data_IF_927914260385
#
_entry.id   IF_927914260385
#
_cell.length_a   1.000
_cell.length_b   1.000
_cell.length_c   1.000
_cell.angle_alpha   90.00
_cell.angle_beta   90.00
_cell.angle_gamma   90.00
#
_symmetry.space_group_name_H-M   'P 1'
#
loop_
_entity.id
_entity.type
_entity.pdbx_description
1 polymer ?
#
# COMPACT_ATOMS: atom_id res chain seq x y z
N UNK A 1 3.79 -24.87 0.91
CA UNK A 1 3.94 -23.37 1.14
C UNK A 1 2.67 -23.07 2.20
N UNK A 2 3.07 -22.34 3.57
CA UNK A 2 1.93 -21.96 4.24
C UNK A 2 0.47 -21.14 3.64
N UNK A 3 -0.60 -21.05 4.58
CA UNK A 3 -1.65 -20.55 3.85
C UNK A 3 -1.21 -18.86 4.11
N UNK A 4 -0.42 -18.21 5.12
CA UNK A 4 -0.45 -16.54 5.09
C UNK A 4 0.98 -16.31 3.63
N UNK A 5 1.85 -16.85 3.16
CA UNK A 5 2.52 -16.86 2.39
C UNK A 5 1.69 -16.87 1.10
N UNK A 6 0.69 -18.16 0.85
CA UNK A 6 -0.31 -18.08 -0.22
C UNK A 6 -1.05 -17.25 0.13
N UNK A 7 -1.85 -16.67 1.04
CA UNK A 7 -2.90 -15.72 1.03
C UNK A 7 -2.23 -14.41 0.57
N UNK A 8 -0.34 -13.95 1.01
CA UNK A 8 -0.21 -12.94 0.55
C UNK A 8 0.65 -12.64 -0.89
N UNK A 9 1.03 -14.04 -1.34
CA UNK A 9 1.60 -13.66 -2.83
C UNK A 9 0.13 -13.70 -3.34
N UNK A 10 -1.09 -14.42 -3.72
CA UNK A 10 -1.84 -14.64 -3.89
C UNK A 10 -2.86 -12.85 -4.47
N UNK A 11 -2.63 -12.01 -3.01
CA UNK A 11 -2.85 -10.46 -3.51
C UNK A 11 -2.39 -9.52 -4.19
N UNK A 12 -0.35 -10.03 -3.73
CA UNK A 12 0.29 -9.03 -4.31
C UNK A 12 0.21 -9.83 -6.21
N UNK A 13 -0.19 -10.80 -6.53
CA UNK A 13 -0.14 -11.13 -8.21
C UNK A 13 -1.02 -10.96 -8.86
N UNK A 14 -2.37 -10.55 -7.65
CA UNK A 14 -3.68 -9.99 -8.03
C UNK A 14 -3.64 -8.36 -8.32
N UNK A 15 -2.97 -7.83 -7.25
CA UNK A 15 -2.93 -5.82 -7.19
C UNK A 15 -1.74 -5.60 -8.11
N UNK A 16 -0.76 -6.21 -8.63
CA UNK A 16 0.39 -5.81 -9.28
C UNK A 16 0.02 -5.96 -10.81
N UNK A 17 0.98 -5.13 -11.17
CA UNK A 17 0.48 -5.26 -12.55
C UNK A 17 0.71 -6.29 -13.83
N UNK A 18 0.16 -6.25 -14.83
CA UNK A 18 0.32 -7.71 -15.57
C UNK A 18 1.48 -7.72 -16.06
N UNK A 19 2.97 -6.95 -15.77
CA UNK A 19 3.87 -6.84 -16.19
C UNK A 19 4.60 -7.89 -15.30
N UNK A 20 4.29 -8.43 -14.25
CA UNK A 20 4.68 -9.23 -13.22
C UNK A 20 6.08 -8.76 -13.11
N UNK A 21 6.23 -7.84 -12.36
CA UNK A 21 7.51 -6.87 -11.89
C UNK A 21 8.15 -7.28 -10.07
N UNK A 22 9.17 -8.05 -10.04
CA UNK A 22 9.16 -8.86 -8.41
C UNK A 22 9.47 -7.56 -7.44
N UNK A 23 9.65 -6.54 -7.54
CA UNK A 23 9.96 -5.60 -7.03
C UNK A 23 8.11 -4.35 -6.91
N UNK A 24 7.45 -4.28 -7.81
CA UNK A 24 6.18 -4.06 -7.16
C UNK A 24 5.20 -4.87 -6.78
N UNK A 25 5.45 -6.63 -6.75
CA UNK A 25 4.77 -7.17 -6.01
C UNK A 25 5.16 -7.76 -5.33
N UNK A 26 6.75 -7.46 -4.68
CA UNK A 26 7.15 -7.61 -3.17
C UNK A 26 6.70 -6.71 -2.45
N UNK A 27 6.91 -5.00 -3.04
CA UNK A 27 6.30 -3.65 -2.47
C UNK A 27 4.89 -4.15 -1.86
N UNK A 28 4.06 -4.32 -2.94
CA UNK A 28 2.59 -4.88 -2.20
C UNK A 28 2.30 -5.42 -1.44
N UNK A 29 3.19 -7.04 -1.10
CA UNK A 29 3.48 -7.44 -0.37
C UNK A 29 3.97 -6.94 1.20
N UNK A 30 4.95 -6.05 1.17
CA UNK A 30 5.41 -5.32 1.97
C UNK A 30 4.46 -4.05 2.75
N UNK A 31 3.27 -3.73 1.86
CA UNK A 31 2.16 -2.94 2.61
C UNK A 31 1.21 -3.72 3.33
N UNK A 32 1.20 -4.89 2.65
CA UNK A 32 0.03 -6.16 3.52
C UNK A 32 0.76 -6.08 4.96
N UNK A 33 1.61 -6.52 4.91
CA UNK A 33 2.22 -7.26 6.16
C UNK A 33 2.44 -6.00 7.37
N UNK A 34 2.88 -4.56 6.52
CA UNK A 34 2.70 -3.74 7.72
C UNK A 34 1.50 -3.20 8.04
N UNK A 35 0.85 -3.08 7.58
CA UNK A 35 -0.87 -2.83 7.29
C UNK A 35 -1.56 -4.08 8.55
N UNK A 36 -1.30 -5.37 8.50
CA UNK A 36 -1.16 -6.14 9.29
C UNK A 36 -0.85 -6.18 10.63
N UNK A 37 0.11 -5.47 10.85
CA UNK A 37 0.82 -5.37 12.09
C UNK A 37 0.22 -4.07 12.56
N UNK A 38 0.47 -2.87 11.54
CA UNK A 38 -0.85 -1.95 12.19
C UNK A 38 -1.75 -1.78 13.04
N UNK A 39 -2.59 -3.62 12.28
CA UNK A 39 -4.10 -3.17 12.99
C UNK A 39 -4.16 -4.17 14.13
N UNK A 40 -2.76 -4.84 14.29
CA UNK A 40 -3.17 -5.73 15.27
C UNK A 40 -3.48 -7.16 15.05
N UNK A 41 -3.61 -7.29 13.68
CA UNK A 41 -4.10 -8.72 13.45
C UNK A 41 -2.71 -9.85 13.85
N UNK A 42 -3.01 -10.89 13.95
CA UNK A 42 -2.18 -11.74 14.34
C UNK A 42 -1.17 -12.53 13.02
N UNK A 43 -2.53 -12.53 12.11
CA UNK A 43 -1.41 -13.36 10.89
C UNK A 43 -2.44 -12.34 9.58
N UNK A 44 -1.62 -12.66 8.25
CA UNK A 44 -1.94 -12.00 6.98
C UNK A 44 -3.21 -12.32 7.12
N UNK A 45 -3.34 -13.84 6.89
CA UNK A 45 -5.15 -14.44 6.63
C UNK A 45 -6.01 -13.74 6.93
N UNK A 46 -5.75 -13.68 8.12
CA UNK A 46 -7.06 -12.86 9.42
C UNK A 46 -7.19 -11.64 8.84
N UNK A 47 -6.29 -10.99 8.03
CA UNK A 47 -6.14 -9.27 8.01
C UNK A 47 -6.82 -9.23 6.55
N UNK A 48 -6.30 -9.65 5.91
CA UNK A 48 -6.94 -10.03 4.36
C UNK A 48 -8.53 -10.21 4.67
N UNK A 49 -8.98 -11.16 5.24
CA UNK A 49 -10.33 -11.97 5.01
C UNK A 49 -11.29 -10.89 5.86
N UNK A 50 -10.64 -9.87 6.69
CA UNK A 50 -11.51 -9.10 8.03
C UNK A 50 -11.15 -7.11 6.79
N UNK A 51 -10.25 -7.03 5.99
CA UNK A 51 -10.02 -5.86 5.80
C UNK A 51 -10.49 -5.93 4.41
N UNK A 52 -11.68 -5.80 3.90
CA UNK A 52 -11.98 -5.42 2.15
C UNK A 52 -11.52 -4.31 1.78
N UNK A 53 -10.81 -3.29 2.03
CA UNK A 53 -10.63 -2.19 2.06
C UNK A 53 -8.98 -2.33 1.15
N UNK A 54 -8.32 -3.07 1.53
CA UNK A 54 -6.81 -3.37 1.05
C UNK A 54 -6.69 -4.63 0.34
N UNK A 55 -7.60 -5.59 0.18
CA UNK A 55 -7.36 -6.44 -0.44
C UNK A 55 -8.83 -6.95 -1.35
N UNK A 56 -8.59 -5.58 -2.50
CA UNK A 56 -9.78 -5.70 -3.65
C UNK A 56 -9.86 -6.91 -4.24
N UNK A 57 -8.60 -7.37 -4.68
CA UNK A 57 -8.40 -8.86 -5.40
C UNK A 57 -8.31 -9.89 -5.07
N UNK A 58 -8.75 -10.03 -3.25
CA UNK A 58 -9.04 -10.91 -2.95
C UNK A 58 -10.34 -11.62 -2.42
N UNK A 59 -11.18 -10.12 -2.72
CA UNK A 59 -12.53 -10.11 -2.64
C UNK A 59 -13.40 -9.66 -3.82
N UNK A 60 -12.87 -9.25 -4.94
CA UNK A 60 -13.68 -8.76 -6.72
C UNK A 60 -13.61 -9.63 -7.31
N UNK A 61 -13.23 -10.97 -7.14
CA UNK A 61 -12.96 -12.28 -8.30
C UNK A 61 -11.67 -12.08 -8.99
N UNK A 62 -10.46 -11.19 -8.79
CA UNK A 62 -9.81 -11.19 -9.22
C UNK A 62 -8.85 -12.33 -10.02
N UNK A 63 -9.27 -12.49 -11.37
CA UNK A 63 -8.19 -13.92 -12.33
C UNK A 63 -6.99 -13.99 -11.73
N UNK A 64 -6.45 -13.50 -11.79
CA UNK A 64 -4.70 -13.51 -11.34
C UNK A 64 -4.37 -14.06 -9.67
N UNK A 65 -5.29 -13.27 -9.08
CA UNK A 65 -5.36 -13.73 -7.44
C UNK A 65 -6.16 -15.01 -7.34
N UNK A 66 -7.34 -15.24 -8.00
CA UNK A 66 -7.39 -16.76 -8.14
C UNK A 66 -6.84 -17.84 -8.81
N UNK A 67 -6.23 -17.42 -9.94
CA UNK A 67 -5.03 -18.54 -10.63
C UNK A 67 -3.69 -19.27 -9.56
N UNK A 68 -3.22 -17.97 -8.50
CA UNK A 68 -1.98 -18.26 -7.92
C UNK A 68 -3.15 -18.86 -6.71
N UNK A 69 -4.10 -18.28 -6.04
CA UNK A 69 -4.61 -19.04 -4.62
C UNK A 69 -5.20 -20.64 -5.17
N UNK A 70 -5.95 -21.23 -6.43
CA UNK A 70 -5.97 -22.17 -6.96
C UNK A 70 -4.60 -23.30 -7.19
N UNK A 71 -3.25 -22.32 -7.30
CA UNK A 71 -2.53 -22.89 -8.65
C UNK A 71 -1.29 -23.94 -7.39
N UNK A 72 -1.32 -25.12 -8.33
CA UNK A 72 0.23 -26.34 -7.35
C UNK A 72 1.21 -25.68 -7.28
N UNK A 73 1.82 -25.98 -6.54
CA UNK A 73 2.99 -25.94 -6.59
C UNK A 73 4.27 -26.10 -8.05
N UNK A 74 3.86 -26.67 -8.70
CA UNK A 74 4.65 -26.99 -10.08
C UNK A 74 4.39 -26.22 -10.85
N UNK A 75 2.68 -25.73 -10.89
CA UNK A 75 1.95 -24.40 -11.48
C UNK A 75 2.89 -23.29 -11.51
N UNK A 76 2.86 -23.23 -9.78
CA UNK A 76 3.49 -21.75 -9.24
C UNK A 76 4.89 -21.66 -10.11
N UNK A 77 5.70 -22.82 -9.55
CA UNK A 77 7.24 -23.14 -10.32
C UNK A 77 7.30 -22.64 -11.44
N UNK A 78 6.73 -23.26 -12.11
CA UNK A 78 6.42 -22.79 -13.75
C UNK A 78 6.21 -21.90 -14.47
N UNK A 79 5.43 -20.94 -13.48
CA UNK A 79 5.07 -19.36 -14.05
C UNK A 79 5.41 -18.45 -13.28
N UNK A 80 6.68 -17.83 -13.69
CA UNK A 80 7.23 -16.68 -13.75
C UNK A 80 6.51 -15.45 -12.83
N UNK A 81 5.55 -15.20 -12.96
CA UNK A 81 4.89 -14.21 -12.37
C UNK A 81 4.35 -14.97 -11.32
N UNK A 82 3.55 -15.98 -10.69
CA UNK A 82 3.34 -16.38 -9.40
C UNK A 82 4.36 -17.16 -8.68
N UNK A 83 5.41 -17.64 -9.15
CA UNK A 83 7.03 -17.23 -8.43
C UNK A 83 7.46 -16.51 -7.98
N UNK A 84 7.57 -14.96 -8.66
CA UNK A 84 8.03 -13.89 -8.43
C UNK A 84 7.07 -13.20 -6.97
N UNK A 85 5.41 -13.84 -7.28
CA UNK A 85 4.49 -13.22 -6.03
C UNK A 85 5.01 -14.17 -4.49
N UNK A 86 5.29 -15.15 -5.20
CA UNK A 86 5.59 -15.75 -3.93
C UNK A 86 7.08 -15.73 -2.99
N UNK A 87 8.05 -15.13 -4.16
CA UNK A 87 9.12 -14.41 -3.66
C UNK A 87 9.09 -13.19 -3.07
N UNK A 88 8.28 -12.59 -3.47
CA UNK A 88 7.90 -11.34 -2.75
C UNK A 88 7.21 -11.33 -1.58
N UNK A 89 6.33 -12.15 -1.37
CA UNK A 89 5.34 -12.56 -0.21
C UNK A 89 6.43 -13.54 1.22
N UNK A 90 7.74 -13.91 1.20
CA UNK A 90 8.13 -14.18 1.53
C UNK A 90 10.01 -13.56 1.80
N UNK A 91 9.75 -13.25 1.29
CA UNK A 91 10.93 -11.66 1.37
C UNK A 91 9.75 -10.82 2.33
N UNK A 92 8.45 -10.10 2.48
CA UNK A 92 8.16 -9.56 2.98
C UNK A 92 7.51 -10.23 4.24
N UNK A 93 7.58 -11.28 4.76
CA UNK A 93 7.75 -11.90 6.24
C UNK A 93 8.38 -11.98 6.53
N UNK A 94 9.89 -12.16 5.96
CA UNK A 94 10.99 -12.15 6.46
C UNK A 94 11.46 -11.33 7.72
N UNK A 95 11.96 -11.49 8.63
CA UNK A 95 12.76 -10.44 9.46
C UNK A 95 13.44 -9.41 9.25
N UNK A 96 14.36 -10.34 8.15
CA UNK A 96 15.89 -9.71 7.29
C UNK A 96 15.15 -9.12 5.62
N UNK A 97 14.50 -9.57 5.59
CA UNK A 97 13.47 -8.84 4.45
C UNK A 97 13.71 -7.48 4.10
N UNK A 98 13.52 -7.31 2.51
CA UNK A 98 14.38 -5.71 2.02
C UNK A 98 12.74 -5.49 1.89
N UNK A 99 12.29 -3.96 2.41
CA UNK A 99 11.07 -3.30 2.30
C UNK A 99 11.10 -2.64 0.61
N UNK A 100 11.26 -3.54 0.23
CA UNK A 100 11.01 -2.34 -1.41
C UNK A 100 9.82 -1.75 -1.57
N UNK A 101 8.76 -1.03 -0.56
CA UNK A 101 7.73 -0.70 -0.49
C UNK A 101 8.29 1.26 0.05
N UNK A 102 9.57 1.02 0.78
CA UNK A 102 10.59 2.10 1.20
C UNK A 102 9.52 3.08 2.05
N UNK A 103 9.18 1.99 3.37
CA UNK A 103 7.91 2.61 4.64
C UNK A 103 6.32 2.73 3.84
N UNK A 104 6.24 2.52 2.47
CA UNK A 104 4.90 2.81 2.26
C UNK A 104 3.98 2.01 2.87
N UNK A 105 2.67 2.76 2.98
CA UNK A 105 1.40 2.24 3.71
C UNK A 105 0.22 2.41 2.95
N UNK A 106 0.53 2.91 1.62
CA UNK A 106 -0.47 2.80 0.49
C UNK A 106 -0.05 2.18 -0.85
N UNK A 107 -0.80 2.28 -1.86
CA UNK A 107 -0.28 2.38 -2.97
C UNK A 107 -1.88 2.35 -4.09
N UNK A 108 -1.13 3.33 -5.38
CA UNK A 108 -1.70 3.44 -6.31
C UNK A 108 -1.35 3.23 -7.37
N UNK A 109 -2.48 2.34 -8.23
CA UNK A 109 -2.26 1.85 -9.83
C UNK A 109 -2.61 3.40 -10.53
N UNK A 110 -2.79 2.79 -11.90
CA UNK A 110 -2.88 3.49 -13.29
C UNK A 110 -4.30 4.39 -12.73
N UNK A 111 -5.13 4.05 -12.09
CA UNK A 111 -6.30 5.38 -11.61
C UNK A 111 -6.40 6.59 -11.05
N UNK A 112 -4.92 6.45 -10.53
CA UNK A 112 -4.66 8.11 -9.85
C UNK A 112 -4.70 8.84 -10.82
N UNK A 113 -3.85 8.45 -12.35
CA UNK A 113 -3.73 9.36 -13.52
C UNK A 113 -5.13 9.42 -14.23
N UNK A 114 -5.61 8.53 -14.32
CA UNK A 114 -6.56 8.67 -14.87
C UNK A 114 -8.08 8.96 -14.53
N UNK A 115 -8.16 9.20 -13.13
CA UNK A 115 -9.02 10.17 -12.35
C UNK A 115 -8.67 11.16 -11.28
N UNK A 116 -7.62 11.87 -11.72
CA UNK A 116 -6.81 12.63 -11.26
C UNK A 116 -7.53 13.51 -10.15
N UNK A 117 -8.61 14.44 -10.52
CA UNK A 117 -9.20 15.60 -10.01
C UNK A 117 -9.99 14.62 -9.17
N UNK A 118 -10.93 13.69 -9.23
CA UNK A 118 -11.54 13.24 -8.19
C UNK A 118 -11.15 12.03 -7.24
N UNK A 119 -9.44 11.35 -7.62
CA UNK A 119 -8.92 10.18 -6.76
C UNK A 119 -8.90 10.76 -5.37
N UNK A 120 -9.35 10.15 -4.53
CA UNK A 120 -9.43 10.51 -2.95
C UNK A 120 -7.95 10.97 -2.45
N UNK A 121 -7.14 10.26 -2.41
CA UNK A 121 -5.49 10.53 -2.46
C UNK A 121 -4.78 11.71 -2.66
N UNK A 122 -5.30 12.13 -4.49
CA UNK A 122 -4.87 13.40 -4.84
C UNK A 122 -5.72 14.73 -3.96
N UNK A 123 -7.41 14.11 -3.84
CA UNK A 123 -7.95 15.36 -3.06
C UNK A 123 -7.56 15.59 -1.62
N UNK A 124 -6.51 15.36 -1.15
CA UNK A 124 -6.41 14.87 0.23
C UNK A 124 -4.70 15.37 0.20
N UNK A 125 -4.24 15.90 -1.02
CA UNK A 125 -3.00 16.06 -1.24
C UNK A 125 -1.56 15.62 -1.62
N UNK A 126 -1.18 15.19 -2.29
CA UNK A 126 -0.09 14.26 -2.66
C UNK A 126 1.32 15.48 -3.29
N UNK A 127 2.03 14.50 -3.03
CA UNK A 127 3.80 14.69 -3.45
C UNK A 127 4.67 13.90 -4.05
N UNK A 128 5.04 14.16 -4.74
CA UNK A 128 6.77 13.30 -5.41
C UNK A 128 7.77 13.44 -5.23
N UNK A 129 8.17 12.76 -4.08
CA UNK A 129 9.44 12.86 -3.33
C UNK A 129 10.74 12.52 -4.29
N UNK A 130 10.70 12.28 -5.06
CA UNK A 130 11.91 11.61 -6.15
C UNK A 130 10.90 11.13 -7.09
N UNK A 131 11.71 12.03 -8.32
CA UNK A 131 11.09 11.88 -9.62
C UNK A 131 10.99 10.88 -10.33
N UNK A 132 12.07 9.75 -9.91
CA UNK A 132 11.91 8.33 -10.47
C UNK A 132 10.29 7.59 -10.12
N UNK A 133 10.05 7.89 -8.74
CA UNK A 133 8.37 7.38 -8.42
C UNK A 133 7.10 7.89 -9.33
N UNK A 134 7.57 9.38 -10.12
CA UNK A 134 6.16 9.82 -11.09
C UNK A 134 6.41 8.85 -12.42
N UNK A 135 6.00 7.22 -12.39
CA UNK A 135 5.72 6.62 -13.43
C UNK A 135 4.44 6.64 -14.11
N UNK A 136 3.71 8.02 -13.62
CA UNK A 136 2.69 8.42 -14.26
C UNK A 136 2.39 9.70 -14.75
N UNK A 137 3.63 10.56 -14.55
CA UNK A 137 3.56 11.74 -15.10
C UNK A 137 2.74 12.85 -14.24
N UNK A 138 2.10 12.08 -13.64
CA UNK A 138 1.57 13.25 -12.41
C UNK A 138 1.92 14.34 -11.74
N UNK A 139 0.69 15.11 -11.28
CA UNK A 139 1.89 16.57 -10.70
C UNK A 139 1.37 16.41 -9.25
N UNK A 140 2.14 17.19 -8.55
CA UNK A 140 2.33 17.51 -6.83
C UNK A 140 0.51 18.29 -7.30
N UNK A 141 0.04 18.09 -5.58
CA UNK A 141 -0.95 18.92 -5.22
C UNK A 141 -1.09 18.73 -3.68
N UNK A 142 -1.03 20.28 -3.49
CA UNK A 142 -0.92 21.08 -2.27
C UNK A 142 -2.31 20.93 -1.66
N UNK A 143 -3.17 20.74 -0.59
CA UNK A 143 -4.41 20.64 0.35
C UNK A 143 -3.51 20.75 1.69
N UNK A 144 -3.19 22.35 2.23
CA UNK A 144 -3.10 22.80 2.95
C UNK A 144 -3.95 22.10 4.35
N UNK A 145 -3.86 21.66 5.21
CA UNK A 145 -4.62 21.52 6.41
C UNK A 145 -3.88 21.72 7.81
N UNK A 146 -4.96 22.04 9.07
CA UNK A 146 -4.62 22.14 10.23
C UNK A 146 -5.07 20.96 11.17
N UNK A 147 -4.56 20.81 12.39
CA UNK A 147 -5.13 19.97 13.52
C UNK A 147 -5.48 21.50 14.89
N UNK A 148 -6.33 21.04 15.60
CA UNK A 148 -6.71 21.93 16.39
C UNK A 148 -6.66 20.92 17.36
N UNK A 149 -5.99 21.23 18.71
CA UNK A 149 -6.90 20.63 20.64
C UNK A 149 -8.38 21.42 20.45
N UNK A 150 -9.45 20.86 20.93
CA UNK A 150 -11.15 21.22 21.26
C UNK A 150 -11.03 20.58 22.72
N UNK A 151 -11.80 21.77 22.88
CA UNK A 151 -12.68 21.81 24.32
C UNK A 151 -13.58 20.58 24.31
N UNK A 152 -13.87 20.17 25.63
CA UNK A 152 -14.86 19.48 25.53
C UNK A 152 -16.15 19.80 24.79
N UNK A 153 -16.92 20.70 24.94
CA UNK A 153 -17.82 21.47 23.47
C UNK A 153 -17.30 21.58 22.28
N UNK A 154 -16.37 21.33 21.87
CA UNK A 154 -15.74 20.72 20.25
C UNK A 154 -14.98 22.32 19.30
N UNK A 155 -15.05 23.25 20.80
CA UNK A 155 -14.46 24.40 19.87
C UNK A 155 -12.81 24.52 19.67
N UNK A 156 -12.60 24.78 18.92
CA UNK A 156 -10.43 25.38 18.87
C UNK A 156 -9.75 25.97 19.83
N UNK A 157 -9.15 25.18 20.54
CA UNK A 157 -8.57 25.79 21.11
C UNK A 157 -7.13 26.30 21.25
N UNK A 158 -6.43 25.54 20.80
CA UNK A 158 -4.81 25.37 20.61
C UNK A 158 -4.39 24.64 19.30
N UNK A 159 -3.78 25.02 18.36
CA UNK A 159 -3.19 24.96 16.75
C UNK A 159 -2.01 23.39 17.35
N UNK A 160 -2.51 22.49 16.90
CA UNK A 160 -1.45 20.93 17.52
C UNK A 160 -0.52 20.99 16.23
N UNK A 161 -0.96 21.62 14.74
CA UNK A 161 -0.16 21.29 13.87
C UNK A 161 -0.79 21.65 12.28
N UNK A 162 0.36 22.19 11.54
CA UNK A 162 -0.24 22.10 9.83
C UNK A 162 1.01 21.09 9.24
N UNK A 163 0.08 21.49 7.68
CA UNK A 163 0.85 20.43 6.93
C UNK A 163 0.74 21.05 5.19
N UNK A 164 1.42 20.79 4.28
CA UNK A 164 1.01 21.06 3.17
C UNK A 164 0.50 20.40 2.35
N UNK A 165 0.08 18.68 2.13
CA UNK A 165 -0.10 17.59 1.74
C UNK A 165 -0.12 16.98 2.95
N UNK A 166 -0.86 15.57 2.19
CA UNK A 166 -0.89 14.40 3.41
C UNK A 166 0.01 13.71 2.83
N UNK A 167 -0.17 12.75 1.50
CA UNK A 167 0.46 11.92 1.33
C UNK A 167 2.27 12.23 0.21
N UNK A 168 2.85 11.25 0.73
CA UNK A 168 4.52 11.67 -0.15
C UNK A 168 4.24 10.34 -0.91
N UNK A 169 5.33 10.27 -1.74
CA UNK A 169 5.47 8.84 -2.40
C UNK A 169 6.98 7.97 -1.85
N UNK A 170 7.05 7.00 -1.70
CA UNK A 170 8.27 6.35 -1.17
C UNK A 170 9.16 5.30 -2.20
N UNK A 171 8.11 5.05 -2.57
CA UNK A 171 9.12 3.83 -4.29
C UNK A 171 8.08 4.20 -5.43
N UNK A 172 8.18 3.55 -6.63
CA UNK A 172 7.15 3.26 -8.00
C UNK A 172 7.95 1.48 -8.55
N UNK A 173 7.01 1.17 -8.82
CA UNK A 173 7.51 -0.14 -9.26
C UNK A 173 6.73 -0.52 -10.67
N UNK A 174 6.86 -1.43 -12.00
CA UNK A 174 5.75 -1.64 -12.96
C UNK A 174 5.07 -0.37 -12.60
N UNK A 175 3.76 -0.26 -12.40
CA UNK A 175 2.45 -0.21 -12.54
C UNK A 175 1.81 0.90 -10.98
N UNK A 176 2.85 0.81 -10.10
CA UNK A 176 2.17 1.00 -9.33
C UNK A 176 3.47 1.88 -8.51
N UNK A 177 2.92 2.81 -7.76
CA UNK A 177 3.62 4.25 -6.83
C UNK A 177 2.80 3.73 -5.55
N UNK A 178 3.98 3.90 -4.34
CA UNK A 178 3.61 3.50 -3.10
C UNK A 178 3.60 5.28 -2.38
N UNK A 179 2.92 5.15 -1.21
CA UNK A 179 2.65 6.43 -0.29
C UNK A 179 2.86 5.91 1.12
N UNK A 180 3.34 6.76 1.96
CA UNK A 180 3.19 7.18 2.99
C UNK A 180 2.43 8.40 3.62
N UNK A 181 2.09 8.49 4.36
CA UNK A 181 1.77 9.93 5.47
C UNK A 181 2.80 10.74 5.24
N UNK A 182 2.69 11.89 5.33
CA UNK A 182 3.87 13.02 5.25
C UNK A 182 4.40 13.19 7.19
N UNK A 183 5.28 13.73 7.21
CA UNK A 183 5.57 13.05 9.03
C UNK A 183 4.71 14.45 9.55
N UNK A 184 4.44 16.12 9.20
CA UNK A 184 4.01 16.94 9.72
C UNK A 184 2.54 16.61 10.10
N UNK A 185 1.41 15.72 8.67
CA UNK A 185 0.49 15.30 9.25
C UNK A 185 0.33 14.88 10.16
N UNK A 186 1.17 13.63 9.99
CA UNK A 186 1.53 12.18 11.35
C UNK A 186 1.38 13.41 12.64
N UNK A 187 2.56 14.24 12.52
CA UNK A 187 2.79 15.22 14.03
C UNK A 187 1.65 15.84 14.55
N UNK A 188 0.82 16.08 13.29
CA UNK A 188 -0.24 17.17 13.62
C UNK A 188 -1.87 16.59 14.58
N UNK A 189 -1.47 15.11 13.68
CA UNK A 189 -3.11 14.20 14.07
C UNK A 189 -2.77 13.34 14.82
N UNK A 190 -1.71 13.07 15.11
CA UNK A 190 -1.40 11.97 15.89
C UNK A 190 -1.93 10.41 15.45
N UNK A 191 -1.86 10.79 14.02
CA UNK A 191 -2.41 9.30 13.12
C UNK A 191 -1.29 8.33 13.15
N UNK A 192 -1.92 7.36 13.81
CA UNK A 192 -1.05 5.81 13.37
C UNK A 192 -0.55 5.82 12.55
N UNK A 193 1.07 6.37 13.08
CA UNK A 193 1.98 5.27 11.91
C UNK A 193 2.39 4.25 12.80
N UNK A 194 2.81 3.51 12.36
CA UNK A 194 3.32 1.78 13.09
C UNK A 194 4.65 1.78 12.44
N UNK A 195 5.62 1.84 13.30
CA UNK A 195 7.24 2.04 13.22
C UNK A 195 7.72 0.65 13.56
#
# INVERSE_FOLDING_TARGET
MDDDTRALAAVAYGEGSTGNVYEEMAAIANVLVRQQKARGFATISAFIKTDKTFAFAAHDGNQRHNKLKKATAEEIAADTGMNDAVRGARNALSPTGTDYANGGYFWDGADIKSNYDKHPKVKAGIHITDPKHNIYDIKDKDVPGEEWWRSAAGAKTKLRGKWDYKYESTAAYGGTIFWKYNDDFVKATNNKVYD
#
